data_IF_008133481634
#
_entry.id   IF_008133481634
#
_cell.length_a   1.000
_cell.length_b   1.000
_cell.length_c   1.000
_cell.angle_alpha   90.00
_cell.angle_beta   90.00
_cell.angle_gamma   90.00
#
_symmetry.space_group_name_H-M   'P 1'
#
loop_
_entity.id
_entity.type
_entity.pdbx_description
1 polymer ?
#
# COMPACT_ATOMS: atom_id res chain seq x y z
N UNK A 1 66.67 5.87 38.92
CA UNK A 1 65.04 6.28 38.96
C UNK A 1 64.58 6.10 37.26
N UNK A 2 64.24 5.17 36.88
CA UNK A 2 63.81 5.14 35.72
C UNK A 2 62.94 3.76 35.52
N UNK A 3 61.41 3.62 35.51
CA UNK A 3 60.34 2.74 35.95
C UNK A 3 60.27 2.15 34.27
N UNK A 4 60.52 0.94 34.66
CA UNK A 4 59.79 0.08 33.49
C UNK A 4 58.56 0.26 33.21
N UNK A 5 58.13 0.23 32.16
CA UNK A 5 56.74 0.19 31.21
C UNK A 5 56.26 -0.58 30.77
N UNK A 6 55.81 -2.16 31.23
CA UNK A 6 55.29 -2.99 30.35
C UNK A 6 54.22 -2.75 29.70
N UNK A 7 53.92 -2.91 28.25
CA UNK A 7 52.69 -2.56 27.67
C UNK A 7 51.93 -4.02 27.76
N UNK A 8 50.73 -3.84 28.25
CA UNK A 8 49.74 -5.14 28.54
C UNK A 8 49.23 -4.85 27.22
N UNK A 9 49.34 -5.65 26.16
CA UNK A 9 48.27 -5.68 25.27
C UNK A 9 47.29 -6.22 25.12
N UNK A 10 45.94 -5.72 25.55
CA UNK A 10 44.96 -6.56 26.07
C UNK A 10 43.90 -6.54 24.24
N UNK A 11 44.30 -7.70 24.10
CA UNK A 11 43.10 -7.92 22.59
C UNK A 11 42.04 -8.21 23.21
N UNK A 12 41.50 -6.85 22.81
CA UNK A 12 39.80 -7.30 23.12
C UNK A 12 39.29 -7.41 22.04
N UNK A 13 38.74 -8.97 22.15
CA UNK A 13 37.87 -9.98 21.20
C UNK A 13 36.51 -9.65 21.20
N UNK A 14 36.30 -8.47 20.05
CA UNK A 14 35.01 -7.54 19.38
C UNK A 14 34.30 -8.99 19.47
N UNK A 15 33.25 -9.33 20.38
CA UNK A 15 31.73 -9.93 20.03
C UNK A 15 30.94 -9.04 20.31
N UNK A 16 31.30 -8.65 18.72
CA UNK A 16 29.80 -7.42 18.43
C UNK A 16 28.96 -8.86 17.59
N UNK A 17 28.36 -8.64 19.50
CA UNK A 17 26.77 -9.93 19.17
C UNK A 17 26.52 -9.73 17.60
N UNK A 18 25.69 -10.71 17.49
CA UNK A 18 24.73 -11.11 16.50
C UNK A 18 23.67 -10.54 17.14
N UNK A 19 23.25 -9.44 16.88
CA UNK A 19 21.75 -8.81 17.00
C UNK A 19 20.99 -9.72 16.27
N UNK A 20 20.30 -10.22 17.55
CA UNK A 20 19.25 -11.36 16.61
C UNK A 20 17.99 -10.55 15.76
N UNK A 21 17.74 -11.16 14.85
CA UNK A 21 16.89 -10.39 13.84
C UNK A 21 15.60 -11.01 14.53
N UNK A 22 15.02 -9.86 15.15
CA UNK A 22 13.64 -9.57 15.66
C UNK A 22 12.87 -9.22 14.34
N UNK A 23 13.24 -10.44 13.24
CA UNK A 23 12.08 -10.06 12.47
C UNK A 23 10.89 -10.60 12.67
N UNK A 24 9.78 -9.83 12.51
CA UNK A 24 8.47 -11.27 12.49
C UNK A 24 7.99 -11.21 10.95
N UNK A 25 8.88 -12.20 10.85
CA UNK A 25 8.98 -13.32 9.69
C UNK A 25 7.79 -14.21 9.66
N UNK A 26 6.72 -14.28 9.62
CA UNK A 26 5.58 -14.75 9.57
C UNK A 26 4.72 -14.55 8.63
N UNK A 27 4.40 -15.58 7.48
CA UNK A 27 5.01 -16.72 7.22
C UNK A 27 4.90 -16.58 5.79
N UNK A 28 5.68 -16.29 5.21
CA UNK A 28 5.11 -16.30 3.23
C UNK A 28 5.00 -17.88 2.77
N UNK A 29 5.90 -18.42 3.38
CA UNK A 29 6.10 -20.18 3.67
C UNK A 29 4.55 -20.75 3.99
N UNK A 30 3.83 -20.47 5.03
CA UNK A 30 2.42 -20.69 5.14
C UNK A 30 1.59 -20.53 4.15
N UNK A 31 1.55 -19.46 3.30
CA UNK A 31 0.63 -19.11 2.61
C UNK A 31 0.54 -19.93 1.18
N UNK A 32 -0.33 -21.18 0.57
CA UNK A 32 -0.46 -21.09 -0.64
C UNK A 32 -1.17 -20.24 -1.31
N UNK A 33 -0.29 -19.76 -2.39
CA UNK A 33 -1.00 -18.31 -3.30
C UNK A 33 -1.34 -18.91 -4.40
N UNK A 34 -2.95 -18.74 -4.72
CA UNK A 34 -3.84 -19.53 -5.98
C UNK A 34 -4.10 -18.15 -6.54
N UNK A 35 -3.42 -17.91 -7.79
CA UNK A 35 -3.95 -17.05 -8.96
C UNK A 35 -5.14 -17.52 -9.69
N UNK A 36 -5.34 -16.97 -10.81
CA UNK A 36 -5.72 -16.92 -11.57
C UNK A 36 -5.18 -16.80 -13.50
N UNK A 37 -5.90 -16.69 -14.08
CA UNK A 37 -5.41 -16.68 -16.06
C UNK A 37 -5.31 -15.18 -15.90
N UNK A 38 -6.17 -14.60 -15.78
CA UNK A 38 -5.76 -13.00 -15.40
C UNK A 38 -5.39 -12.45 -14.73
N UNK A 39 -4.96 -10.94 -14.96
CA UNK A 39 -4.41 -10.20 -13.67
C UNK A 39 -5.60 -9.98 -12.25
N UNK A 40 -6.25 -9.65 -13.09
CA UNK A 40 -7.82 -9.14 -12.12
C UNK A 40 -8.29 -10.71 -11.29
N UNK A 41 -8.05 -11.76 -12.31
CA UNK A 41 -8.82 -12.90 -11.55
C UNK A 41 -7.83 -13.42 -10.19
N UNK A 42 -6.26 -13.08 -10.65
CA UNK A 42 -5.45 -13.52 -9.93
C UNK A 42 -5.27 -12.64 -8.55
N UNK A 43 -5.92 -11.24 -8.58
CA UNK A 43 -5.99 -10.12 -7.50
C UNK A 43 -7.31 -10.83 -7.01
N UNK A 44 -8.19 -10.96 -7.46
CA UNK A 44 -9.94 -11.07 -6.99
C UNK A 44 -9.27 -12.53 -5.61
N UNK A 45 -9.14 -13.68 -6.38
CA UNK A 45 -8.86 -15.09 -5.78
C UNK A 45 -7.62 -14.77 -4.79
N UNK A 46 -6.48 -13.57 -4.29
CA UNK A 46 -5.17 -13.79 -3.96
C UNK A 46 -6.12 -12.92 -2.75
N UNK A 47 -6.95 -11.82 -3.03
CA UNK A 47 -7.72 -10.74 -2.00
C UNK A 47 -8.68 -11.82 -1.24
N UNK A 48 -9.48 -12.59 -1.43
CA UNK A 48 -10.02 -13.59 -1.11
C UNK A 48 -9.65 -14.53 0.11
N UNK A 49 -8.51 -15.14 -0.51
CA UNK A 49 -7.59 -15.90 0.57
C UNK A 49 -7.33 -15.20 2.03
N UNK A 50 -7.46 -14.08 2.08
CA UNK A 50 -7.01 -13.22 3.34
C UNK A 50 -8.33 -12.76 4.09
N UNK A 51 -9.89 -13.73 3.54
CA UNK A 51 -11.25 -13.28 4.29
C UNK A 51 -10.71 -13.90 5.27
N UNK A 52 -11.40 -13.18 6.75
CA UNK A 52 -11.02 -13.68 8.33
C UNK A 52 -9.64 -13.34 8.79
N UNK A 53 -8.97 -12.78 7.94
CA UNK A 53 -7.97 -12.30 8.88
C UNK A 53 -8.10 -10.77 9.73
N UNK A 54 -7.46 -11.18 10.44
CA UNK A 54 -7.91 -9.83 11.84
C UNK A 54 -6.68 -8.77 10.79
N UNK A 55 -8.18 -7.65 11.68
CA UNK A 55 -7.95 -6.40 11.52
C UNK A 55 -6.56 -5.84 12.62
N UNK A 56 -5.32 -5.16 11.91
CA UNK A 56 -4.68 -4.72 13.24
C UNK A 56 -3.62 -3.41 12.64
N UNK A 57 -3.93 -2.54 13.57
CA UNK A 57 -3.51 -1.00 12.40
C UNK A 57 -1.86 -1.53 13.45
N UNK A 58 -0.56 -0.32 12.35
CA UNK A 58 0.28 -0.07 12.90
C UNK A 58 1.74 -0.98 12.89
N UNK A 59 0.99 -2.15 12.21
CA UNK A 59 1.50 -3.37 12.03
C UNK A 59 3.35 -3.21 11.60
N UNK A 60 3.48 -2.09 10.92
CA UNK A 60 4.73 -1.83 10.27
C UNK A 60 5.72 -0.55 11.18
N UNK A 61 4.98 0.12 12.21
CA UNK A 61 5.47 0.68 13.27
C UNK A 61 6.51 0.08 14.34
N UNK A 62 6.98 -1.25 14.60
CA UNK A 62 7.64 -2.26 14.88
C UNK A 62 8.90 -2.19 15.44
N UNK A 63 9.45 -1.51 14.53
CA UNK A 63 11.16 -1.56 14.31
C UNK A 63 11.54 -0.14 14.11
N UNK A 64 12.78 0.39 14.98
CA UNK A 64 13.47 1.83 15.45
C UNK A 64 13.46 2.43 14.33
N UNK A 65 14.11 1.43 12.77
CA UNK A 65 14.48 2.16 11.54
C UNK A 65 13.63 1.54 10.79
N UNK A 66 12.77 2.29 9.68
CA UNK A 66 12.47 1.86 8.82
C UNK A 66 12.72 1.02 8.25
N UNK A 67 12.46 0.07 7.97
CA UNK A 67 12.69 -1.55 6.99
C UNK A 67 11.33 -2.02 6.41
N UNK A 68 11.68 -3.24 5.75
CA UNK A 68 10.46 -3.90 5.23
C UNK A 68 9.88 -4.73 6.14
N UNK A 69 8.82 -4.54 6.62
CA UNK A 69 8.27 -5.41 7.24
C UNK A 69 6.95 -6.23 6.52
N UNK A 70 7.13 -7.74 6.60
CA UNK A 70 6.54 -8.12 6.18
C UNK A 70 5.17 -9.46 7.08
N UNK A 71 4.29 -8.87 6.92
CA UNK A 71 3.20 -9.53 7.84
C UNK A 71 1.86 -10.05 6.84
N UNK A 72 1.90 -11.33 6.84
CA UNK A 72 0.86 -11.87 5.97
C UNK A 72 -0.43 -12.63 7.16
N UNK A 73 -0.64 -12.30 8.61
CA UNK A 73 -1.17 -12.59 8.96
C UNK A 73 -2.37 -11.60 9.53
N UNK A 74 -1.99 -10.87 9.64
CA UNK A 74 -2.70 -9.17 10.12
C UNK A 74 -2.52 -8.34 9.27
N UNK A 75 -3.71 -7.52 9.10
CA UNK A 75 -3.78 -6.71 8.68
C UNK A 75 -4.43 -5.09 8.60
N UNK A 76 -3.80 -3.85 8.45
CA UNK A 76 -4.54 -3.19 8.38
C UNK A 76 -5.42 -2.60 6.45
N UNK A 77 -5.81 -1.55 6.23
CA UNK A 77 -6.48 -1.85 5.21
C UNK A 77 -5.65 -1.70 3.71
N UNK A 78 -4.66 -0.80 3.86
CA UNK A 78 -3.04 -0.39 3.15
C UNK A 78 -2.19 -1.61 2.92
N UNK A 79 -2.21 -2.08 3.99
CA UNK A 79 -1.13 -3.47 4.38
C UNK A 79 -1.92 -4.72 3.66
N UNK A 80 -2.97 -4.83 3.72
CA UNK A 80 -3.89 -5.60 2.95
C UNK A 80 -3.81 -5.79 1.06
N UNK A 81 -4.08 -4.85 0.88
CA UNK A 81 -3.79 -3.89 -0.33
C UNK A 81 -2.62 -4.40 -0.90
N UNK A 82 -1.38 -3.66 -0.08
CA UNK A 82 -0.40 -3.86 -0.85
C UNK A 82 0.09 -5.47 -0.62
N UNK A 83 -0.29 -6.30 -0.14
CA UNK A 83 0.31 -7.73 0.13
C UNK A 83 -0.42 -8.38 -1.15
N UNK A 84 -1.74 -7.70 -1.46
CA UNK A 84 -2.60 -8.91 -2.26
C UNK A 84 -2.22 -8.51 -3.89
N UNK A 85 -1.26 -7.23 -4.19
CA UNK A 85 -1.33 -6.66 -5.24
C UNK A 85 0.49 -6.80 -5.36
N UNK A 86 1.21 -6.92 -4.18
CA UNK A 86 2.20 -7.73 -4.11
C UNK A 86 2.83 -8.89 -4.93
N UNK A 87 1.78 -9.63 -4.25
CA UNK A 87 1.58 -11.31 -4.53
C UNK A 87 0.95 -11.53 -5.75
N UNK A 88 0.20 -10.63 -6.53
CA UNK A 88 -0.92 -10.65 -7.62
C UNK A 88 0.54 -10.37 -8.81
N UNK A 89 1.53 -9.65 -8.43
CA UNK A 89 2.49 -9.22 -9.65
C UNK A 89 3.64 -10.16 -9.60
N UNK A 90 3.98 -10.63 -8.61
CA UNK A 90 4.59 -11.67 -8.28
C UNK A 90 4.40 -13.17 -8.71
N UNK A 91 3.13 -12.99 -8.64
CA UNK A 91 2.11 -14.39 -9.56
C UNK A 91 2.66 -14.34 -11.12
N UNK A 92 2.21 -13.07 -11.49
CA UNK A 92 2.67 -13.06 -12.80
C UNK A 92 3.54 -12.80 -13.56
N UNK A 93 4.48 -12.77 -12.91
CA UNK A 93 6.46 -12.44 -13.33
C UNK A 93 6.78 -13.27 -13.10
N UNK A 94 6.42 -14.38 -12.23
CA UNK A 94 7.47 -15.74 -11.97
C UNK A 94 6.49 -16.71 -12.54
N UNK A 95 7.64 -17.61 -13.10
CA UNK A 95 7.09 -18.82 -14.25
C UNK A 95 7.25 -19.58 -13.23
N UNK A 96 8.28 -19.88 -12.15
CA UNK A 96 8.15 -20.81 -11.57
C UNK A 96 7.53 -21.11 -10.70
N UNK A 97 6.16 -21.05 -9.87
CA UNK A 97 5.83 -20.62 -8.97
C UNK A 97 6.44 -21.55 -7.93
N UNK A 98 6.85 -22.98 -7.81
CA UNK A 98 7.15 -24.09 -6.71
C UNK A 98 8.61 -23.81 -6.55
N UNK A 99 9.48 -22.50 -7.00
CA UNK A 99 10.64 -22.20 -6.24
C UNK A 99 10.27 -21.00 -5.54
N UNK A 100 10.37 -21.20 -4.04
CA UNK A 100 9.57 -20.30 -2.74
C UNK A 100 10.78 -19.44 -2.92
N UNK A 101 11.55 -19.76 -3.06
CA UNK A 101 12.95 -18.52 -2.62
C UNK A 101 12.96 -17.46 -3.65
N UNK A 102 12.63 -17.95 -5.48
CA UNK A 102 12.52 -16.62 -6.32
C UNK A 102 10.89 -16.05 -6.04
N UNK A 103 10.01 -16.73 -5.56
CA UNK A 103 8.91 -16.40 -5.14
C UNK A 103 8.92 -15.22 -3.82
N UNK A 104 9.28 -15.37 -2.83
CA UNK A 104 9.46 -14.53 -1.81
C UNK A 104 10.44 -13.36 -2.14
N UNK A 105 11.30 -13.56 -2.81
CA UNK A 105 12.36 -12.50 -3.42
C UNK A 105 11.53 -11.73 -4.58
N UNK A 106 10.86 -12.23 -5.16
CA UNK A 106 10.22 -11.24 -6.44
C UNK A 106 8.74 -10.40 -5.48
N UNK A 107 8.23 -11.24 -4.34
CA UNK A 107 7.22 -10.42 -3.67
C UNK A 107 7.78 -9.41 -2.74
N UNK A 108 8.79 -9.43 -1.82
CA UNK A 108 9.26 -8.63 -1.39
C UNK A 108 9.68 -7.24 -2.17
N UNK A 109 10.48 -7.32 -3.32
CA UNK A 109 10.42 -6.56 -4.31
C UNK A 109 9.47 -5.82 -4.71
N UNK A 110 8.31 -6.24 -4.54
CA UNK A 110 6.76 -5.58 -5.76
C UNK A 110 6.17 -4.82 -3.91
N UNK A 111 6.49 -5.67 -3.09
CA UNK A 111 6.23 -4.97 -1.51
C UNK A 111 6.73 -3.59 -1.46
N UNK A 112 8.06 -3.79 -1.55
CA UNK A 112 8.90 -2.93 -1.45
C UNK A 112 8.58 -1.65 -2.32
N UNK A 113 8.62 -2.10 -3.48
CA UNK A 113 7.99 -1.25 -4.68
C UNK A 113 6.97 -0.50 -4.45
N UNK A 114 5.66 -0.97 -4.10
CA UNK A 114 4.14 -0.67 -3.71
C UNK A 114 4.55 0.73 -2.66
N UNK A 115 4.93 -0.21 -1.49
CA UNK A 115 4.67 0.86 -0.34
C UNK A 115 6.22 2.12 -0.23
N UNK A 116 7.25 2.24 -0.76
CA UNK A 116 8.47 3.35 -0.50
C UNK A 116 8.97 3.73 -2.57
N UNK A 117 8.51 4.71 -1.86
CA UNK A 117 9.09 6.11 -2.96
C UNK A 117 9.99 5.64 -3.75
N UNK A 118 9.55 5.77 -5.05
CA UNK A 118 10.37 5.06 -6.06
C UNK A 118 11.22 3.82 -5.82
N UNK A 119 10.45 2.79 -4.92
CA UNK A 119 11.01 1.84 -4.48
C UNK A 119 11.72 1.78 -3.63
N UNK A 120 12.44 2.76 -3.26
CA UNK A 120 13.38 2.47 -2.57
C UNK A 120 13.41 2.76 -1.00
N UNK A 121 13.78 2.18 0.43
CA UNK A 121 13.99 2.64 1.60
C UNK A 121 14.73 3.49 2.24
N UNK A 122 14.40 4.35 2.75
CA UNK A 122 15.74 6.09 3.05
C UNK A 122 14.83 6.55 4.07
N UNK A 123 14.23 5.61 5.25
CA UNK A 123 13.81 6.36 6.69
C UNK A 123 12.19 6.21 6.14
N UNK A 124 11.79 6.74 7.54
CA UNK A 124 10.08 6.97 7.53
C UNK A 124 9.09 7.52 6.53
N UNK A 125 9.88 8.94 6.12
CA UNK A 125 9.20 9.48 4.72
C UNK A 125 9.62 9.25 3.31
N UNK A 126 10.27 7.90 3.47
CA UNK A 126 10.49 7.31 1.99
C UNK A 126 9.05 6.31 1.78
N UNK A 127 8.32 5.89 2.72
CA UNK A 127 7.16 4.94 2.84
C UNK A 127 5.54 6.31 2.36
N UNK A 128 4.96 5.38 1.81
CA UNK A 128 4.07 6.52 0.92
C UNK A 128 2.67 6.13 1.44
N UNK A 129 2.75 6.89 3.13
CA UNK A 129 1.86 7.31 3.90
C UNK A 129 0.72 8.09 3.52
N UNK A 130 0.79 8.91 2.09
CA UNK A 130 -0.85 9.41 1.68
C UNK A 130 -1.06 8.36 0.59
N UNK A 131 -2.42 8.43 0.63
CA UNK A 131 -2.29 7.39 -0.59
C UNK A 131 -2.60 7.76 -1.83
N UNK A 132 -2.86 9.50 -1.84
CA UNK A 132 -2.33 10.33 -3.30
C UNK A 132 -1.14 9.94 -3.94
N UNK A 133 0.00 10.23 -2.79
CA UNK A 133 1.20 10.11 -3.13
C UNK A 133 1.57 8.73 -3.58
N UNK A 134 1.42 7.41 -2.56
CA UNK A 134 1.15 6.21 -3.09
C UNK A 134 0.51 6.05 -4.67
N UNK A 135 -0.50 6.49 -5.07
CA UNK A 135 -0.99 6.33 -5.74
C UNK A 135 0.08 7.06 -7.27
N UNK A 136 0.45 7.94 -7.36
CA UNK A 136 1.32 8.57 -8.38
C UNK A 136 2.21 8.42 -8.17
N UNK A 137 3.14 7.44 -7.33
CA UNK A 137 4.27 7.27 -7.00
C UNK A 137 4.12 5.66 -7.54
N UNK A 138 3.25 4.85 -8.05
CA UNK A 138 2.68 3.55 -7.90
C UNK A 138 2.73 3.73 -9.51
N UNK A 139 2.06 4.72 -10.06
CA UNK A 139 1.34 5.05 -11.40
C UNK A 139 3.13 5.22 -11.98
N UNK A 140 3.80 6.21 -11.63
CA UNK A 140 5.21 6.45 -11.98
C UNK A 140 6.22 5.46 -11.98
N UNK A 141 5.88 4.31 -11.29
CA UNK A 141 6.67 2.77 -11.60
C UNK A 141 6.33 1.96 -12.33
N UNK A 142 4.96 2.21 -13.44
CA UNK A 142 4.52 1.52 -13.65
C UNK A 142 3.72 0.12 -13.12
N UNK A 143 3.00 0.40 -11.99
CA UNK A 143 2.80 -0.60 -11.46
C UNK A 143 0.61 -0.62 -11.20
N UNK A 144 0.62 0.68 -11.03
CA UNK A 144 -0.99 0.93 -11.54
C UNK A 144 -1.46 1.86 -12.82
N UNK A 145 -2.49 1.98 -12.79
CA UNK A 145 -2.69 3.17 -13.95
C UNK A 145 -4.12 4.05 -12.60
N UNK A 146 -4.02 5.33 -12.85
CA UNK A 146 -5.13 6.08 -11.98
C UNK A 146 -6.26 6.34 -13.61
N UNK A 147 -7.28 5.91 -13.24
CA UNK A 147 -8.67 5.60 -13.89
C UNK A 147 -9.76 6.33 -13.43
N UNK A 148 -9.58 7.16 -12.95
CA UNK A 148 -10.56 7.85 -12.13
C UNK A 148 -10.82 8.95 -12.68
N UNK A 149 -10.07 9.22 -14.05
CA UNK A 149 -10.72 10.49 -14.67
C UNK A 149 -11.92 9.63 -15.94
N UNK A 150 -11.68 8.47 -16.23
CA UNK A 150 -12.70 8.23 -17.13
C UNK A 150 -13.47 7.54 -16.95
N UNK A 151 -13.59 7.27 -15.57
CA UNK A 151 -15.32 6.69 -15.38
C UNK A 151 -16.25 7.87 -14.83
N UNK A 152 -17.63 7.46 -15.11
CA UNK A 152 -18.65 8.59 -15.50
C UNK A 152 -18.53 9.43 -13.96
N UNK A 153 -19.40 10.60 -14.04
CA UNK A 153 -18.91 11.61 -12.84
C UNK A 153 -17.88 11.93 -11.58
N UNK A 154 -16.97 11.86 -12.87
CA UNK A 154 -15.62 12.17 -12.27
C UNK A 154 -15.56 13.56 -12.53
N UNK A 155 -14.67 14.72 -11.52
CA UNK A 155 -14.28 15.75 -11.59
C UNK A 155 -12.80 16.00 -11.25
N UNK A 156 -12.44 17.41 -11.58
CA UNK A 156 -10.90 17.53 -11.13
C UNK A 156 -11.65 18.47 -9.72
N UNK A 157 -10.79 18.29 -8.49
CA UNK A 157 -10.69 18.75 -7.55
C UNK A 157 -9.04 19.20 -6.93
N UNK A 158 -8.85 19.93 -6.21
CA UNK A 158 -7.91 20.91 -5.49
C UNK A 158 -7.79 19.97 -3.64
N UNK A 159 -7.38 19.92 -2.97
CA UNK A 159 -7.34 19.61 -2.06
C UNK A 159 -6.28 19.26 -1.22
N UNK A 160 -6.14 20.37 0.22
CA UNK A 160 -4.69 20.59 0.93
C UNK A 160 -4.46 19.28 1.62
N UNK A 161 -3.27 18.92 1.47
CA UNK A 161 -3.03 17.54 2.70
C UNK A 161 -2.27 18.41 3.77
N UNK A 162 -2.04 17.98 4.72
CA UNK A 162 -1.10 18.66 5.76
C UNK A 162 -1.40 17.94 7.05
N UNK A 163 -2.48 16.51 7.22
CA UNK A 163 -2.85 15.92 8.63
C UNK A 163 -1.54 15.38 9.53
N UNK A 164 -0.47 14.90 9.35
CA UNK A 164 0.40 14.11 9.54
C UNK A 164 1.34 15.57 10.25
N UNK A 165 1.40 16.31 9.38
CA UNK A 165 1.99 17.72 10.17
C UNK A 165 1.39 18.49 11.04
N UNK A 166 0.23 18.19 10.85
CA UNK A 166 -0.54 19.12 12.51
C UNK A 166 -0.99 18.18 13.31
N UNK A 167 -0.63 17.25 13.17
CA UNK A 167 -1.41 15.52 13.95
C UNK A 167 0.35 15.26 14.79
N UNK A 168 1.15 15.84 14.57
CA UNK A 168 2.43 15.00 15.12
C UNK A 168 2.28 14.39 16.21
N UNK A 169 1.47 14.75 16.78
CA UNK A 169 1.37 13.69 18.57
C UNK A 169 0.77 11.81 18.21
N UNK A 170 -0.02 11.76 16.73
CA UNK A 170 -0.15 10.54 16.44
C UNK A 170 1.26 9.85 15.72
N UNK A 171 2.10 10.72 15.37
CA UNK A 171 3.17 10.20 14.23
C UNK A 171 4.46 10.08 15.47
N UNK A 172 5.23 9.40 16.00
CA UNK A 172 6.41 9.61 16.59
C UNK A 172 7.45 9.88 16.28
N UNK A 173 7.80 8.80 14.96
CA UNK A 173 8.74 9.81 13.74
C UNK A 173 8.51 11.20 13.40
N UNK A 174 7.93 11.81 13.69
CA UNK A 174 7.92 13.36 13.07
C UNK A 174 8.19 14.35 14.11
N UNK A 175 8.57 13.68 15.48
CA UNK A 175 9.56 14.44 16.23
C UNK A 175 11.10 14.77 16.11
N UNK A 176 11.72 13.97 14.86
CA UNK A 176 12.29 13.97 13.96
C UNK A 176 12.50 15.38 12.87
N UNK A 177 13.19 16.42 13.00
CA UNK A 177 13.18 17.75 12.30
C UNK A 177 13.31 17.36 10.95
N UNK A 178 14.20 16.59 10.48
CA UNK A 178 14.21 15.73 9.17
C UNK A 178 13.28 15.30 8.26
N UNK A 179 12.80 14.30 9.33
CA UNK A 179 11.62 13.76 8.52
C UNK A 179 10.43 14.83 8.37
N UNK A 180 10.05 15.57 9.75
CA UNK A 180 8.94 16.78 9.72
C UNK A 180 8.99 17.16 8.01
N UNK A 181 10.08 17.82 8.07
CA UNK A 181 10.31 18.08 6.71
C UNK A 181 10.58 18.15 5.80
N UNK A 182 10.32 16.18 5.40
CA UNK A 182 10.39 15.44 4.19
C UNK A 182 8.91 14.96 3.98
N UNK A 183 8.24 15.56 5.09
CA UNK A 183 7.07 15.14 5.28
C UNK A 183 5.89 16.41 4.71
N UNK A 184 6.25 17.33 5.81
CA UNK A 184 5.69 18.88 4.67
C UNK A 184 5.63 19.34 3.66
N UNK A 185 6.78 18.56 3.01
CA UNK A 185 7.88 19.17 1.47
C UNK A 185 6.16 17.88 0.86
N UNK A 186 6.39 16.86 1.20
CA UNK A 186 5.52 15.53 0.51
C UNK A 186 3.96 16.26 0.53
N UNK A 187 3.42 16.73 1.77
CA UNK A 187 1.98 17.67 1.67
C UNK A 187 2.05 18.66 0.83
N UNK A 188 3.27 19.83 0.89
CA UNK A 188 3.36 20.48 0.36
C UNK A 188 2.98 21.13 -1.43
N UNK A 189 3.50 19.09 -1.97
CA UNK A 189 3.65 18.91 -3.42
C UNK A 189 2.23 18.36 -3.49
N UNK A 190 1.77 17.69 -3.15
CA UNK A 190 0.05 16.81 -3.70
C UNK A 190 -0.73 18.42 -3.09
N UNK A 191 -0.87 19.36 -2.56
CA UNK A 191 -1.55 20.34 -1.90
C UNK A 191 -1.54 21.35 -3.36
N UNK A 192 -0.65 21.07 -4.11
CA UNK A 192 -0.64 22.11 -5.56
C UNK A 192 -1.35 21.51 -6.54
N UNK A 193 -1.45 20.33 -6.47
CA UNK A 193 -1.22 19.54 -7.64
C UNK A 193 -3.33 19.04 -7.38
N UNK A 194 -4.24 19.26 -8.70
CA UNK A 194 -5.40 18.92 -8.77
C UNK A 194 -5.30 17.09 -9.03
N UNK A 195 -6.65 17.11 -9.19
CA UNK A 195 -6.78 15.33 -9.43
C UNK A 195 -7.74 15.08 -9.74
N UNK A 196 -8.41 14.15 -10.33
CA UNK A 196 -9.44 13.56 -10.53
C UNK A 196 -9.65 12.89 -9.31
N UNK A 197 -11.47 12.88 -9.24
CA UNK A 197 -12.20 12.33 -8.08
C UNK A 197 -13.52 12.40 -8.38
N UNK A 198 -13.99 11.24 -7.92
CA UNK A 198 -15.68 11.04 -7.85
C UNK A 198 -16.26 11.27 -6.73
N UNK A 199 -17.24 12.17 -6.92
CA UNK A 199 -17.79 12.92 -5.86
C UNK A 199 -19.11 11.75 -5.40
N UNK A 200 -19.19 11.67 -3.79
CA UNK A 200 -20.06 11.16 -3.40
C UNK A 200 -21.73 11.33 -3.85
N UNK A 201 -22.01 12.15 -4.06
CA UNK A 201 -23.24 12.35 -4.82
C UNK A 201 -23.58 11.24 -6.82
N UNK A 202 -22.31 11.63 -7.03
CA UNK A 202 -21.97 10.84 -8.60
C UNK A 202 -21.31 8.83 -8.31
N UNK A 203 -21.37 8.83 -6.81
CA UNK A 203 -20.79 7.31 -6.96
C UNK A 203 -21.25 6.21 -8.09
N UNK A 204 -22.88 6.06 -7.57
CA UNK A 204 -23.76 4.97 -8.62
C UNK A 204 -23.68 5.43 -10.27
N UNK A 205 -23.05 6.31 -10.61
CA UNK A 205 -23.01 6.58 -11.70
C UNK A 205 -21.62 5.78 -12.22
N UNK A 206 -20.18 6.15 -11.33
CA UNK A 206 -19.30 5.63 -11.27
C UNK A 206 -19.02 3.80 -11.29
N UNK A 207 -19.95 3.57 -9.95
CA UNK A 207 -20.06 1.93 -10.19
C UNK A 207 -20.30 1.24 -11.28
N UNK A 208 -21.20 1.52 -12.45
CA UNK A 208 -21.49 0.50 -13.74
C UNK A 208 -20.42 1.27 -14.55
N UNK A 209 -19.21 1.56 -14.05
CA UNK A 209 -17.90 0.97 -15.12
C UNK A 209 -16.96 0.92 -14.48
N UNK A 210 -16.94 0.41 -12.93
CA UNK A 210 -16.02 -0.54 -11.99
C UNK A 210 -15.65 -1.87 -12.57
N UNK A 211 -14.48 -2.18 -12.80
CA UNK A 211 -14.32 -3.51 -12.97
C UNK A 211 -13.84 -4.40 -12.09
N UNK A 212 -13.74 -5.73 -11.74
CA UNK A 212 -13.50 -6.46 -10.63
C UNK A 212 -11.48 -6.08 -10.46
N UNK A 213 -11.35 -6.31 -9.55
CA UNK A 213 -10.10 -6.50 -8.80
C UNK A 213 -9.65 -4.32 -9.07
N UNK A 214 -10.50 -3.71 -9.39
CA UNK A 214 -10.11 -2.09 -9.12
C UNK A 214 -10.27 -1.97 -8.12
N UNK A 215 -8.94 -1.13 -7.99
CA UNK A 215 -8.44 -0.64 -6.62
C UNK A 215 -9.13 0.74 -6.33
N UNK A 216 -10.08 0.70 -5.27
CA UNK A 216 -11.18 1.79 -4.77
C UNK A 216 -10.80 2.60 -3.26
N UNK A 217 -10.07 3.57 -3.80
CA UNK A 217 -9.59 4.66 -2.56
C UNK A 217 -10.95 5.55 -2.08
N UNK A 218 -11.35 5.17 -0.66
CA UNK A 218 -12.03 6.15 -0.42
C UNK A 218 -11.51 7.50 0.30
N UNK A 219 -11.65 8.39 -0.42
CA UNK A 219 -11.66 9.72 0.00
C UNK A 219 -12.26 10.17 1.09
N UNK A 220 -11.32 10.69 1.92
CA UNK A 220 -11.54 11.28 3.26
C UNK A 220 -12.28 12.64 3.22
N UNK A 221 -13.57 12.66 3.66
CA UNK A 221 -14.35 14.35 4.37
C UNK A 221 -13.41 15.35 5.09
N UNK A 222 -12.88 14.70 6.03
CA UNK A 222 -11.90 15.14 6.54
C UNK A 222 -11.22 16.47 6.00
N UNK A 223 -10.76 17.76 6.22
CA UNK A 223 -9.57 18.52 5.86
C UNK A 223 -8.18 17.91 6.49
N UNK A 224 -7.36 18.35 5.32
CA UNK A 224 -5.79 18.31 5.30
C UNK A 224 -5.66 16.26 5.09
N UNK A 225 -7.02 15.76 5.04
CA UNK A 225 -6.55 14.55 4.62
C UNK A 225 -7.03 14.15 3.71
N UNK A 226 -6.31 13.23 2.77
CA UNK A 226 -6.91 12.80 1.13
C UNK A 226 -7.59 11.87 0.71
N UNK A 227 -7.30 10.25 2.08
CA UNK A 227 -7.88 8.98 1.94
C UNK A 227 -8.14 8.52 2.82
N UNK A 228 -9.26 7.97 3.31
CA UNK A 228 -9.28 7.66 4.64
C UNK A 228 -9.45 6.05 4.61
N UNK A 229 -9.67 5.34 3.64
CA UNK A 229 -9.71 3.70 3.80
C UNK A 229 -9.38 3.70 2.06
N UNK A 230 -9.49 1.90 2.26
CA UNK A 230 -8.87 1.19 0.68
C UNK A 230 -9.69 0.50 0.22
N UNK A 231 -9.80 -0.66 -0.76
CA UNK A 231 -10.03 -2.09 -0.70
C UNK A 231 -9.74 -2.11 -2.66
N UNK A 232 -10.29 -3.40 -2.66
CA UNK A 232 -10.69 -3.66 -4.16
C UNK A 232 -12.10 -3.87 -4.34
N UNK A 233 -12.54 -4.18 -5.65
CA UNK A 233 -13.68 -4.14 -6.41
C UNK A 233 -14.21 -5.34 -6.55
N UNK A 234 -15.24 -6.14 -6.00
CA UNK A 234 -15.58 -7.45 -6.56
C UNK A 234 -17.40 -7.53 -6.82
N UNK A 235 -17.70 -8.18 -7.65
CA UNK A 235 -18.72 -8.59 -8.43
C UNK A 235 -19.30 -9.47 -7.24
N UNK A 236 -20.58 -9.26 -6.63
CA UNK A 236 -21.15 -9.98 -6.23
C UNK A 236 -22.40 -11.21 -6.43
N UNK A 237 -23.15 -11.88 -6.07
CA UNK A 237 -24.35 -12.54 -6.92
C UNK A 237 -25.65 -11.68 -7.40
N UNK A 238 -25.41 -10.04 -6.51
CA UNK A 238 -26.50 -9.60 -6.84
C UNK A 238 -26.46 -8.66 -8.33
N UNK A 239 -24.66 -9.01 -8.98
CA UNK A 239 -24.79 -8.37 -10.13
C UNK A 239 -23.99 -7.01 -9.92
N UNK A 240 -23.68 -6.49 -8.20
CA UNK A 240 -23.02 -5.00 -7.70
C UNK A 240 -22.01 -5.22 -7.58
N UNK A 241 -21.12 -3.96 -7.26
CA UNK A 241 -19.87 -4.19 -7.44
C UNK A 241 -19.43 -3.95 -5.53
N UNK A 242 -18.87 -4.46 -5.08
CA UNK A 242 -19.15 -4.54 -3.63
C UNK A 242 -17.42 -4.20 -2.93
N UNK A 243 -17.23 -4.16 -2.10
CA UNK A 243 -15.57 -3.71 -1.67
C UNK A 243 -14.84 -4.44 -0.59
N UNK A 244 -13.81 -5.07 -1.25
CA UNK A 244 -13.15 -6.50 -0.83
C UNK A 244 -11.93 -5.57 0.27
N UNK A 245 -11.97 -5.54 1.86
CA UNK A 245 -11.32 -4.60 2.41
C UNK A 245 -10.72 -5.51 3.66
N UNK A 246 -9.74 -4.96 4.12
CA UNK A 246 -9.77 -5.44 5.82
C UNK A 246 -10.62 -3.69 6.62
N UNK A 247 -11.35 -4.25 7.07
CA UNK A 247 -12.30 -3.38 8.25
C UNK A 247 -12.08 -3.34 9.18
N UNK A 248 -11.77 -1.86 9.65
CA UNK A 248 -11.79 -1.85 11.39
C UNK A 248 -13.27 -2.18 11.86
N UNK A 249 -13.65 -1.70 11.43
CA UNK A 249 -15.67 -1.98 11.71
C UNK A 249 -15.70 -3.26 12.51
N UNK A 250 -15.51 -4.17 11.36
CA UNK A 250 -15.67 -5.78 11.91
C UNK A 250 -14.69 -6.44 12.00
N UNK A 251 -13.60 -5.92 12.37
CA UNK A 251 -12.06 -6.40 13.16
C UNK A 251 -11.22 -7.47 11.93
N UNK A 252 -11.76 -7.77 10.61
CA UNK A 252 -11.28 -8.48 9.93
C UNK A 252 -11.00 -7.55 8.52
N UNK A 253 -10.93 -8.70 7.56
CA UNK A 253 -10.52 -8.82 5.90
C UNK A 253 -12.16 -9.19 5.54
N UNK A 254 -12.91 -8.54 4.78
CA UNK A 254 -14.15 -9.12 5.01
C UNK A 254 -14.61 -8.72 3.01
N UNK A 255 -15.55 -9.18 2.25
CA UNK A 255 -16.41 -8.13 1.37
C UNK A 255 -17.59 -7.52 2.51
N UNK A 256 -17.42 -6.27 2.34
CA UNK A 256 -19.23 -5.53 2.19
C UNK A 256 -20.32 -6.39 2.13
N UNK A 257 -21.62 -6.11 2.54
CA UNK A 257 -22.31 -6.91 2.56
C UNK A 257 -23.28 -6.20 1.83
N UNK A 258 -23.27 -4.87 1.18
CA UNK A 258 -23.34 -3.97 0.32
C UNK A 258 -22.53 -3.20 -0.46
N UNK A 259 -23.14 -2.67 -1.80
CA UNK A 259 -22.29 -2.11 -2.25
C UNK A 259 -21.97 -1.14 -2.18
N UNK A 260 -20.59 -1.02 -2.93
CA UNK A 260 -19.50 0.77 -2.71
C UNK A 260 -20.31 1.32 -2.75
N UNK A 261 -21.25 1.89 -4.18
CA UNK A 261 -21.92 3.44 -3.47
C UNK A 261 -22.82 3.12 -2.51
N UNK A 262 -23.53 2.19 -1.73
CA UNK A 262 -24.39 2.09 -0.77
C UNK A 262 -23.14 2.40 0.66
N UNK A 263 -22.10 2.06 0.76
CA UNK A 263 -21.47 1.76 1.27
C UNK A 263 -20.34 3.73 1.48
N UNK A 264 -20.11 4.29 0.14
CA UNK A 264 -19.78 5.81 0.44
C UNK A 264 -20.68 6.46 0.44
N UNK A 265 -22.14 6.51 0.39
CA UNK A 265 -23.47 7.02 0.37
C UNK A 265 -23.78 7.20 2.18
N UNK A 266 -23.47 5.49 2.84
CA UNK A 266 -23.75 5.81 3.91
C UNK A 266 -22.63 6.23 5.21
N UNK A 267 -21.64 6.36 4.75
CA UNK A 267 -20.45 6.82 5.67
C UNK A 267 -20.17 8.20 5.16
N UNK A 268 -20.63 9.35 6.28
CA UNK A 268 -20.84 10.68 6.29
C UNK A 268 -18.99 11.21 5.88
N UNK A 269 -18.10 10.13 6.64
CA UNK A 269 -16.73 10.83 6.82
C UNK A 269 -15.94 10.40 5.47
N UNK A 270 -16.92 10.21 4.56
CA UNK A 270 -16.16 9.85 3.12
C UNK A 270 -16.66 11.10 2.36
N UNK A 271 -16.44 11.29 1.15
CA UNK A 271 -16.18 12.74 0.32
C UNK A 271 -16.60 12.04 -0.92
N UNK A 272 -15.98 10.95 -1.28
CA UNK A 272 -16.04 10.19 -2.75
C UNK A 272 -14.99 8.93 -2.80
N UNK A 273 -14.95 8.56 -4.14
CA UNK A 273 -13.50 7.63 -4.25
C UNK A 273 -12.60 8.10 -5.41
N UNK A 274 -11.65 7.67 -5.19
CA UNK A 274 -10.27 7.60 -6.61
C UNK A 274 -10.57 5.96 -6.94
N UNK A 275 -10.12 5.81 -7.95
CA UNK A 275 -9.98 4.16 -8.70
C UNK A 275 -8.99 4.21 -9.61
N UNK A 276 -8.05 3.03 -9.10
CA UNK A 276 -6.77 2.70 -10.19
C UNK A 276 -7.11 0.89 -10.51
N UNK A 277 -6.20 0.66 -11.35
CA UNK A 277 -6.19 -0.84 -11.91
C UNK A 277 -4.66 -1.02 -11.73
N UNK A 278 -4.53 -2.25 -11.39
CA UNK A 278 -3.19 -2.88 -11.67
C UNK A 278 -2.87 -2.95 -12.86
N UNK A 279 -1.48 -2.49 -13.33
CA UNK A 279 -0.68 -3.17 -15.24
C UNK A 279 -0.59 -4.20 -14.83
N UNK A 280 -1.22 -5.29 -15.84
CA UNK A 280 -0.66 -6.27 -15.56
C UNK A 280 0.65 -6.28 -16.99
N UNK A 281 1.90 -7.01 -16.46
CA UNK A 281 2.81 -7.23 -17.26
C UNK A 281 2.75 -7.84 -18.32
N UNK A 282 2.02 -7.19 -19.38
CA UNK A 282 2.35 -6.89 -21.17
C UNK A 282 2.03 -5.79 -22.15
N UNK A 283 3.35 -5.09 -21.66
CA UNK A 283 3.71 -4.04 -22.09
C UNK A 283 5.19 -4.16 -22.67
N UNK A 284 5.54 -5.68 -23.14
CA UNK A 284 6.90 -5.32 -23.93
C UNK A 284 6.82 -3.64 -24.64
N UNK A 285 7.69 -3.20 -24.13
CA UNK A 285 8.23 -1.78 -24.87
C UNK A 285 8.35 -1.79 -26.03
N UNK A 286 7.40 -1.85 -27.13
CA UNK A 286 7.85 -1.38 -28.29
C UNK A 286 8.08 0.24 -28.12
N UNK A 287 9.48 0.42 -28.14
CA UNK A 287 10.10 1.77 -27.87
C UNK A 287 10.47 1.47 -29.28
N UNK A 288 10.09 2.53 -30.50
CA UNK A 288 9.93 2.59 -31.50
C UNK A 288 11.96 2.18 -31.86
N UNK A 289 12.02 0.98 -33.26
CA UNK A 289 12.98 1.21 -34.16
C UNK A 289 12.32 1.53 -35.17
N UNK A 290 12.61 2.77 -35.67
CA UNK A 290 11.84 3.05 -37.02
C UNK A 290 11.61 4.73 -37.49
N UNK A 291 12.30 5.04 -37.56
CA UNK A 291 12.93 6.38 -38.43
C UNK A 291 13.56 7.44 -37.59
#
# INVERSE_FOLDING_TARGET
MLKLFTAFFLMLTSLVGQAQELVLSTNLHSLTVVGGKTATETTINIGKQFIGKPYVPHTLDVNPTEQLVVNVLEFDCTTYLETVLALSLTWQDVTDKQNQALFEQTFRKYLTKLRYRAGQIDGYASRLHYFSDWLRDNERKGLVTDVTHDLPGSISVAKSVSYMTNSTYKYPHLNDPVVFKQVAQTEASLSQKAFSFIPKKNIRQAETQLREGDIVMLTAARPGLDMKHVGLAIRQPDGRMHLLHASSDQGAVVITPYPISDYVLWHKQLSGIRVARLRSGSSTATAAAGE
#
